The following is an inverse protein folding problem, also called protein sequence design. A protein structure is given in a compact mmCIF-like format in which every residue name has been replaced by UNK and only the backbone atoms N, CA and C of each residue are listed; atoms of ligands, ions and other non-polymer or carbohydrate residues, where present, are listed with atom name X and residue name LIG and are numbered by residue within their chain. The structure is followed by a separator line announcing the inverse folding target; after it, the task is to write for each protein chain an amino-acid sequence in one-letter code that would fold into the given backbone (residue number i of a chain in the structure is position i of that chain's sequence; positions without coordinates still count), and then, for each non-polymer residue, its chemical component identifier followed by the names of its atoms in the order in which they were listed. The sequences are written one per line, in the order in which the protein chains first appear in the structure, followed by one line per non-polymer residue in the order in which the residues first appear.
data_IF_824467397604
#
_entry.id   IF_824467397604
#
_cell.length_a   1.000
_cell.length_b   1.000
_cell.length_c   1.000
_cell.angle_alpha   90.00
_cell.angle_beta   90.00
_cell.angle_gamma   90.00
#
_symmetry.space_group_name_H-M   'P 1'
#
loop_
_entity.id
_entity.type
_entity.pdbx_description
1 polymer ?
#
# COMPACT_ATOMS: atom_id res chain seq x y z
N UNK A 1 9.26 28.59 -19.93
CA UNK A 1 7.96 28.84 -19.28
C UNK A 1 6.77 28.63 -19.77
N UNK A 2 7.08 26.89 -19.37
CA UNK A 2 5.48 26.60 -19.75
C UNK A 2 4.60 25.48 -18.71
N UNK A 3 3.61 25.63 -18.67
CA UNK A 3 2.91 24.88 -17.77
C UNK A 3 2.59 24.79 -15.81
N UNK A 4 2.86 25.69 -15.76
CA UNK A 4 2.54 26.51 -14.38
C UNK A 4 0.66 26.25 -14.37
N UNK A 5 0.46 26.86 -15.71
CA UNK A 5 -0.92 26.73 -15.17
C UNK A 5 -2.12 25.60 -15.67
N UNK A 6 -1.52 24.23 -15.58
CA UNK A 6 -2.27 22.97 -15.70
C UNK A 6 -2.64 22.56 -14.60
N UNK A 7 -2.17 22.86 -13.38
CA UNK A 7 -2.13 22.72 -12.10
C UNK A 7 -3.53 23.13 -11.78
N UNK A 8 -4.13 23.83 -12.24
CA UNK A 8 -5.46 24.47 -11.74
C UNK A 8 -6.46 23.28 -12.49
N UNK A 9 -6.46 22.71 -12.99
CA UNK A 9 -7.48 21.90 -13.27
C UNK A 9 -8.53 21.41 -12.02
N UNK A 10 -9.92 21.81 -11.93
CA UNK A 10 -10.33 21.48 -10.84
C UNK A 10 -10.69 19.90 -11.41
N UNK A 11 -10.56 19.06 -10.66
CA UNK A 11 -10.69 17.39 -10.47
C UNK A 11 -11.96 17.32 -10.54
N UNK A 12 -12.54 17.68 -11.48
CA UNK A 12 -14.08 17.05 -11.89
C UNK A 12 -13.96 16.01 -12.80
N UNK A 13 -14.02 14.51 -11.81
CA UNK A 13 -14.38 13.26 -11.93
C UNK A 13 -15.48 12.77 -12.39
N UNK A 14 -15.92 12.53 -13.40
CA UNK A 14 -16.78 12.14 -14.01
C UNK A 14 -17.69 11.37 -12.35
N UNK A 15 -18.06 11.03 -11.57
CA UNK A 15 -19.21 9.91 -11.40
C UNK A 15 -18.63 8.43 -10.56
N UNK A 16 -18.43 8.12 -11.98
CA UNK A 16 -18.64 6.71 -12.52
C UNK A 16 -17.27 6.33 -12.27
N UNK A 17 -15.66 7.54 -12.22
CA UNK A 17 -14.33 7.63 -12.54
C UNK A 17 -14.65 7.27 -10.72
N UNK A 18 -15.16 7.91 -10.02
CA UNK A 18 -14.75 8.13 -8.75
C UNK A 18 -15.47 7.12 -8.09
N UNK A 19 -16.13 5.80 -8.80
CA UNK A 19 -16.52 4.54 -8.25
C UNK A 19 -15.62 3.37 -8.20
N UNK A 20 -15.15 3.54 -9.58
CA UNK A 20 -14.37 2.23 -9.59
C UNK A 20 -12.76 2.88 -8.89
N UNK A 21 -12.36 3.91 -8.98
CA UNK A 21 -11.09 4.45 -8.25
C UNK A 21 -11.41 4.15 -6.82
N UNK A 22 -12.52 4.10 -6.14
CA UNK A 22 -12.61 3.81 -5.16
C UNK A 22 -12.98 2.25 -4.41
N UNK A 23 -13.70 1.82 -5.41
CA UNK A 23 -13.44 0.44 -5.50
C UNK A 23 -11.82 -0.58 -5.54
N UNK A 24 -11.03 0.10 -6.51
CA UNK A 24 -9.97 -0.29 -6.75
C UNK A 24 -9.07 -0.13 -5.62
N UNK A 25 -9.21 1.03 -4.54
CA UNK A 25 -8.04 1.53 -3.74
C UNK A 25 -8.80 1.40 -2.08
N UNK A 26 -10.36 0.00 -2.53
CA UNK A 26 -10.48 -0.70 -1.26
C UNK A 26 -10.01 -2.18 -1.37
N UNK A 27 -10.14 -2.24 -3.11
CA UNK A 27 -9.67 -3.77 -2.92
C UNK A 27 -8.16 -4.16 -2.71
N UNK A 28 -7.42 -2.73 -3.25
CA UNK A 28 -6.30 -3.02 -2.79
C UNK A 28 -5.87 -3.26 -1.20
N UNK A 29 -6.47 -2.01 -0.62
CA UNK A 29 -6.46 -2.41 0.79
C UNK A 29 -6.80 -3.47 1.10
N UNK A 30 -7.92 -3.59 1.14
CA UNK A 30 -8.20 -5.34 1.65
C UNK A 30 -6.98 -6.20 1.65
N UNK A 31 -6.86 -6.41 0.01
CA UNK A 31 -5.47 -7.26 -0.35
C UNK A 31 -4.59 -6.91 0.61
N UNK A 32 -3.18 -5.92 0.63
CA UNK A 32 -2.96 -5.76 1.60
C UNK A 32 -2.70 -6.01 2.94
N UNK A 33 -3.55 -5.47 3.73
CA UNK A 33 -4.29 -6.31 4.90
C UNK A 33 -4.42 -7.61 5.34
N UNK A 34 -4.74 -8.36 4.30
CA UNK A 34 -4.98 -9.81 4.51
C UNK A 34 -3.74 -10.50 3.98
N UNK A 35 -2.55 -10.13 2.46
CA UNK A 35 -1.59 -10.68 2.82
C UNK A 35 -0.79 -10.29 4.41
N UNK A 36 -0.31 -9.02 4.82
CA UNK A 36 0.35 -9.04 5.64
C UNK A 36 0.42 -9.79 7.42
N UNK A 37 -1.57 -9.06 7.48
CA UNK A 37 -1.89 -10.27 8.51
C UNK A 37 -1.43 -11.91 8.26
N UNK A 38 -1.52 -12.57 7.05
CA UNK A 38 -1.03 -13.76 6.94
C UNK A 38 0.53 -13.86 7.16
N UNK A 39 1.30 -12.80 6.76
CA UNK A 39 2.88 -12.69 6.78
C UNK A 39 3.35 -12.82 8.47
N UNK A 40 2.72 -12.09 8.72
CA UNK A 40 2.64 -11.48 10.41
C UNK A 40 2.12 -13.06 11.25
N UNK A 41 0.95 -13.75 10.89
CA UNK A 41 0.71 -14.92 11.19
C UNK A 41 1.78 -16.34 10.96
N UNK A 42 2.64 -16.35 9.81
CA UNK A 42 3.70 -17.05 9.75
C UNK A 42 4.57 -17.29 10.58
N UNK A 43 5.15 -15.56 10.92
CA UNK A 43 6.21 -15.12 11.79
C UNK A 43 5.71 -15.96 13.03
N UNK A 44 4.57 -16.31 13.62
CA UNK A 44 4.54 -16.92 14.80
C UNK A 44 3.84 -15.71 15.58
N UNK A 45 3.44 -14.97 15.40
CA UNK A 45 2.92 -13.45 15.85
C UNK A 45 1.73 -13.52 16.41
N UNK A 46 0.98 -13.71 18.01
CA UNK A 46 0.07 -14.23 18.29
C UNK A 46 -0.44 -13.32 18.97
N UNK A 47 0.35 -11.91 19.55
CA UNK A 47 -0.25 -11.19 20.15
C UNK A 47 -1.06 -10.17 19.05
N UNK A 48 -2.83 -10.39 19.68
CA UNK A 48 -3.51 -10.04 19.16
C UNK A 48 -3.62 -7.98 18.87
N UNK A 49 -2.33 -7.70 19.92
CA UNK A 49 -2.95 -6.18 19.83
C UNK A 49 -1.80 -5.73 18.26
N UNK A 50 -0.82 -6.98 18.29
CA UNK A 50 0.25 -6.64 17.16
C UNK A 50 -0.54 -6.87 15.93
N UNK A 51 -1.55 -7.92 15.53
CA UNK A 51 -2.26 -8.53 14.78
C UNK A 51 -3.30 -7.34 14.43
N UNK A 52 -3.93 -6.83 15.08
CA UNK A 52 -5.01 -5.69 15.04
C UNK A 52 -4.73 -4.09 14.81
N UNK A 53 -2.93 -3.96 15.13
CA UNK A 53 -2.82 -2.56 14.89
C UNK A 53 -1.81 -2.50 13.46
N UNK A 54 -1.62 -3.85 13.12
CA UNK A 54 -1.22 -3.96 11.14
C UNK A 54 -2.37 -3.34 10.73
N UNK A 55 -3.60 -3.71 11.11
CA UNK A 55 -5.19 -3.37 10.29
C UNK A 55 -5.02 -1.96 10.44
N UNK A 56 -4.81 -1.07 11.27
CA UNK A 56 -4.84 0.20 11.76
C UNK A 56 -3.04 1.32 10.64
N UNK A 57 -2.45 0.60 10.82
CA UNK A 57 -0.89 0.92 10.29
C UNK A 57 -1.23 0.86 8.99
N UNK A 58 -2.13 -0.10 8.16
CA UNK A 58 -2.09 -0.50 7.03
C UNK A 58 -3.02 0.76 6.11
N UNK A 59 -3.76 1.07 7.32
CA UNK A 59 -5.41 2.25 6.71
C UNK A 59 -4.22 3.59 6.43
N UNK A 60 -3.43 3.64 7.61
CA UNK A 60 -2.94 5.30 7.63
C UNK A 60 -1.84 5.26 6.58
N UNK A 61 -0.69 3.83 6.32
CA UNK A 61 -0.09 3.91 5.52
C UNK A 61 0.18 3.47 3.72
N UNK A 62 -1.01 2.50 3.61
CA UNK A 62 -1.21 2.51 2.35
C UNK A 62 -2.09 3.16 1.65
N UNK A 63 -3.55 3.89 1.95
CA UNK A 63 -4.73 4.60 1.77
C UNK A 63 -3.54 5.97 1.43
N UNK A 64 -3.04 6.77 1.74
CA UNK A 64 -2.22 7.83 0.98
C UNK A 64 -1.39 7.43 0.22
N UNK A 65 -0.76 6.11 -0.09
CA UNK A 65 0.22 6.19 -1.01
C UNK A 65 -0.73 5.55 -2.31
N UNK A 66 -1.73 4.75 -1.98
CA UNK A 66 -1.78 4.69 -2.67
C UNK A 66 -3.15 5.61 -3.66
N UNK A 67 -3.39 6.42 -3.13
CA UNK A 67 -4.14 7.43 -3.58
C UNK A 67 -3.09 8.76 -4.51
N UNK A 68 -2.05 8.97 -3.72
CA UNK A 68 -0.73 9.61 -4.41
C UNK A 68 0.07 8.65 -5.99
N UNK A 69 -0.29 7.56 -5.35
CA UNK A 69 0.24 7.02 -7.28
C UNK A 69 -1.46 6.98 -7.78
N UNK A 70 -2.30 7.21 -7.89
CA UNK A 70 -3.63 7.29 -8.63
C UNK A 70 -3.73 8.97 -8.80
N UNK A 71 -3.65 9.48 -8.05
CA UNK A 71 -3.48 11.06 -8.53
C UNK A 71 -2.64 11.81 -9.33
N UNK A 72 -1.50 11.93 -8.45
CA UNK A 72 -0.22 12.25 -8.78
C UNK A 72 0.29 11.92 -9.74
N UNK A 73 1.13 11.02 -9.31
CA UNK A 73 2.51 10.09 -10.36
C UNK A 73 2.66 8.16 -10.54
N UNK A 74 2.52 8.17 -11.17
CA UNK A 74 2.66 6.17 -11.30
C UNK A 74 3.85 6.36 -11.55
N UNK A 75 4.78 6.83 -11.31
CA UNK A 75 6.38 6.52 -11.97
C UNK A 75 6.58 5.45 -10.74
N UNK A 76 7.78 4.22 -11.57
CA UNK A 76 8.23 3.72 -10.45
C UNK A 76 8.87 3.47 -9.41
N UNK A 77 9.66 4.91 -9.41
CA UNK A 77 10.77 5.78 -8.80
C UNK A 77 9.79 6.50 -6.98
N UNK A 78 8.65 6.73 -7.58
CA UNK A 78 7.83 7.66 -6.56
C UNK A 78 6.89 6.38 -6.19
N UNK A 79 6.83 5.33 -6.33
CA UNK A 79 6.15 3.88 -5.78
C UNK A 79 7.31 3.44 -4.85
N UNK A 80 8.39 3.22 -5.66
CA UNK A 80 9.57 2.65 -4.39
C UNK A 80 9.55 3.70 -3.55
N UNK A 81 9.85 4.89 -3.27
CA UNK A 81 10.25 5.90 -2.21
C UNK A 81 9.32 5.57 -1.28
N UNK A 82 7.56 5.88 -2.34
CA UNK A 82 6.31 5.34 -0.87
C UNK A 82 6.88 4.67 -0.42
N UNK A 83 7.34 3.20 -0.41
CA UNK A 83 7.21 1.57 0.33
C UNK A 83 7.96 1.82 1.09
N UNK A 84 9.22 2.82 0.65
CA UNK A 84 10.24 2.99 1.51
C UNK A 84 9.65 3.89 3.08
N UNK A 85 8.91 4.42 2.67
CA UNK A 85 8.14 5.57 3.64
C UNK A 85 7.47 4.65 4.32
N UNK A 86 6.54 3.88 3.81
CA UNK A 86 5.82 2.78 4.55
C UNK A 86 6.68 1.93 5.32
N UNK A 87 7.48 1.15 4.84
CA UNK A 87 8.31 0.63 5.80
C UNK A 87 8.56 1.30 6.91
N UNK A 88 9.09 1.96 6.64
CA UNK A 88 9.85 3.16 7.98
C UNK A 88 8.71 3.40 9.38
N UNK A 89 7.29 4.10 8.42
CA UNK A 89 6.02 4.23 9.36
C UNK A 89 5.93 2.99 10.11
N UNK A 90 6.27 1.95 9.52
CA UNK A 90 5.68 0.68 9.96
C UNK A 90 6.62 -0.05 11.34
N UNK A 91 7.56 0.03 10.59
CA UNK A 91 8.68 -0.54 11.78
C UNK A 91 8.90 0.40 13.06
N UNK A 92 8.82 1.71 12.90
CA UNK A 92 7.94 2.76 14.41
C UNK A 92 7.16 2.00 14.90
N UNK A 93 6.06 1.62 14.10
CA UNK A 93 4.56 1.48 14.27
C UNK A 93 4.54 0.19 15.25
N UNK A 94 5.41 -0.64 14.62
CA UNK A 94 5.17 -2.33 15.34
C UNK A 94 6.25 -2.23 16.58
N UNK A 95 7.48 -1.41 15.94
CA UNK A 95 8.16 -1.31 17.53
C UNK A 95 7.99 -0.52 18.91
N UNK A 96 6.92 0.12 18.90
CA UNK A 96 5.52 0.57 20.09
C UNK A 96 5.16 -0.87 20.56
N UNK A 97 4.67 -1.47 20.12
CA UNK A 97 3.93 -3.23 20.20
C UNK A 97 5.42 -4.06 20.71
N UNK A 98 6.03 -4.71 20.03
CA UNK A 98 7.04 -5.30 19.83
C UNK A 98 7.91 -4.89 21.19
N UNK A 99 8.58 -4.05 21.04
CA UNK A 99 9.53 -3.12 21.91
C UNK A 99 11.09 -3.72 21.33
N UNK A 100 11.20 -4.17 20.54
CA UNK A 100 12.26 -5.14 19.60
C UNK A 100 12.39 -4.66 18.38
N UNK A 101 13.30 -3.54 18.10
CA UNK A 101 13.26 -2.95 17.08
C UNK A 101 13.76 -4.01 15.47
N UNK A 102 14.77 -4.77 16.06
CA UNK A 102 15.00 -6.13 15.04
C UNK A 102 13.53 -6.57 14.48
N UNK A 103 12.72 -6.97 15.48
CA UNK A 103 12.02 -7.64 15.60
C UNK A 103 11.14 -6.80 14.56
N UNK A 104 10.25 -5.23 15.05
CA UNK A 104 9.63 -4.48 14.33
C UNK A 104 10.16 -4.40 13.01
N UNK A 105 11.32 -4.13 12.51
CA UNK A 105 12.11 -3.93 11.54
C UNK A 105 11.71 -5.11 10.33
N UNK A 106 11.57 -6.03 11.33
CA UNK A 106 11.74 -7.86 10.00
C UNK A 106 10.35 -7.77 9.84
N UNK A 107 9.33 -7.21 10.75
CA UNK A 107 7.57 -7.60 10.35
C UNK A 107 7.57 -6.58 9.51
N UNK A 108 7.75 -5.14 9.42
CA UNK A 108 7.46 -4.49 8.59
C UNK A 108 8.14 -4.53 7.27
N UNK A 109 9.30 -5.17 7.02
CA UNK A 109 10.16 -5.48 5.72
C UNK A 109 9.67 -6.51 5.03
N UNK A 110 9.33 -7.80 5.81
CA UNK A 110 8.50 -9.24 5.63
C UNK A 110 6.72 -8.61 4.74
N UNK A 111 6.09 -7.75 5.68
CA UNK A 111 4.43 -7.45 5.12
C UNK A 111 4.94 -6.82 4.04
N UNK A 112 5.95 -5.78 3.78
CA UNK A 112 5.80 -4.52 2.94
C UNK A 112 6.29 -5.25 1.61
N UNK A 113 6.93 -5.99 1.59
CA UNK A 113 8.13 -6.51 0.42
C UNK A 113 6.98 -7.95 0.01
N UNK A 114 6.34 -8.34 0.21
CA UNK A 114 5.32 -9.52 0.27
C UNK A 114 4.06 -9.18 -0.45
N UNK A 115 3.58 -8.12 0.15
CA UNK A 115 2.16 -7.11 -0.71
C UNK A 115 2.77 -6.26 -1.28
N UNK A 116 4.08 -5.95 -1.52
CA UNK A 116 4.19 -5.20 -2.72
C UNK A 116 4.38 -5.90 -4.04
N UNK A 117 5.52 -6.90 -3.98
CA UNK A 117 5.50 -8.51 -4.58
C UNK A 117 4.33 -9.06 -5.37
N UNK A 118 3.17 -9.57 -4.34
CA UNK A 118 1.92 -9.97 -4.92
C UNK A 118 1.52 -8.76 -5.83
N UNK A 119 1.33 -7.61 -4.97
CA UNK A 119 0.35 -6.48 -6.23
C UNK A 119 0.89 -6.38 -7.50
N UNK A 120 2.33 -5.81 -7.43
CA UNK A 120 3.03 -6.53 -8.80
C UNK A 120 2.65 -7.31 -10.03
N UNK A 121 2.71 -8.61 -9.19
CA UNK A 121 2.29 -9.98 -10.09
C UNK A 121 1.22 -9.75 -10.87
N UNK A 122 -0.01 -9.39 -9.52
CA UNK A 122 -1.39 -9.53 -9.78
C UNK A 122 -1.49 -8.37 -10.72
N UNK A 123 -1.01 -7.21 -10.90
CA UNK A 123 -0.65 -5.88 -12.65
C UNK A 123 0.16 -6.41 -13.39
N UNK A 124 1.17 -7.12 -13.15
CA UNK A 124 1.71 -7.94 -14.37
C UNK A 124 0.42 -8.83 -15.17
N UNK A 125 0.19 -9.94 -14.44
CA UNK A 125 -0.97 -10.88 -14.49
C UNK A 125 -2.02 -9.98 -15.13
N UNK A 126 -2.92 -8.93 -14.84
CA UNK A 126 -3.92 -8.07 -15.49
C UNK A 126 -3.28 -7.49 -16.73
N UNK A 127 -2.29 -7.33 -17.27
CA UNK A 127 -2.27 -6.64 -18.46
C UNK A 127 -1.79 -7.75 -19.17
N UNK A 128 -1.10 -8.70 -19.12
CA UNK A 128 -1.10 -10.04 -20.30
C UNK A 128 -2.39 -10.72 -19.89
N UNK A 129 -3.27 -10.70 -19.36
CA UNK A 129 -4.52 -11.34 -20.02
C UNK A 129 -5.21 -10.06 -20.55
N UNK A 130 -5.59 -8.76 -20.48
CA UNK A 130 -6.03 -7.68 -21.19
C UNK A 130 -5.26 -7.62 -22.50
N UNK A 131 -4.02 -8.24 -22.96
CA UNK A 131 -3.68 -7.86 -24.20
C UNK A 131 -4.00 -9.33 -25.15
N UNK A 132 -4.72 -10.55 -24.38
CA UNK A 132 -4.86 -11.74 -24.44
C UNK A 132 -6.68 -11.89 -25.05
N UNK A 133 -7.53 -10.67 -24.35
CA UNK A 133 -9.20 -10.97 -24.90
C UNK A 133 -9.55 -9.13 -25.57
#
# INVERSE_FOLDING_TARGET
MFHLLDIARPLSFPPEADNEMVMQLLAALILTILIEYGVLWMLLERRKKVLLSSIAVNVLTNVPLNLYVMLVNDSMGDILIGEAVVFLVEAVWYWGFTRNLKQAAIYSFLCNAISFLIGLLLSFAYVLMADYF
#
